data_IF_696814475355
#
_entry.id   IF_696814475355
#
_cell.length_a   1.000
_cell.length_b   1.000
_cell.length_c   1.000
_cell.angle_alpha   90.00
_cell.angle_beta   90.00
_cell.angle_gamma   90.00
#
_symmetry.space_group_name_H-M   'P 1'
#
loop_
_entity.id
_entity.type
_entity.pdbx_description
1 polymer ?
#
# COMPACT_ATOMS: atom_id res chain seq x y z
N UNK A 1 42.29 -6.16 -3.64
CA UNK A 1 40.59 -5.99 -4.40
C UNK A 1 39.78 -4.90 -3.72
N UNK A 2 39.88 -3.69 -3.78
CA UNK A 2 39.03 -2.90 -3.02
C UNK A 2 37.62 -3.02 -3.22
N UNK A 3 36.79 -3.82 -2.85
CA UNK A 3 34.93 -3.35 -2.95
C UNK A 3 34.56 -2.67 -2.01
N UNK A 4 35.65 -1.29 -1.90
CA UNK A 4 35.10 -0.37 -1.06
C UNK A 4 33.74 0.15 -2.04
N UNK A 5 32.25 -0.41 -2.32
CA UNK A 5 31.77 0.11 -2.99
C UNK A 5 30.72 1.01 -1.96
N UNK A 6 31.22 1.73 -1.53
CA UNK A 6 30.72 2.77 -0.75
C UNK A 6 29.68 3.58 -0.79
N UNK A 7 28.68 3.27 -0.14
CA UNK A 7 27.32 3.72 -0.57
C UNK A 7 26.73 4.33 0.69
N UNK A 8 27.12 6.03 0.97
CA UNK A 8 26.94 6.71 1.80
C UNK A 8 25.52 7.12 1.80
N UNK A 9 24.70 6.67 0.78
CA UNK A 9 23.51 7.14 0.48
C UNK A 9 22.28 5.96 0.95
N UNK A 10 22.18 5.69 2.04
CA UNK A 10 21.49 4.41 2.81
C UNK A 10 20.05 4.89 2.82
N UNK A 11 18.64 4.13 2.71
CA UNK A 11 17.62 4.28 2.52
C UNK A 11 17.00 4.28 3.86
N UNK A 12 16.36 5.57 4.66
CA UNK A 12 15.99 5.86 5.69
C UNK A 12 14.75 5.11 5.94
N UNK A 13 14.03 4.11 4.91
CA UNK A 13 12.63 3.83 5.13
C UNK A 13 12.74 2.79 6.04
N UNK A 14 12.08 1.95 7.08
CA UNK A 14 12.17 0.92 7.74
C UNK A 14 12.01 -0.18 7.24
N UNK A 15 12.65 -1.46 7.22
CA UNK A 15 12.39 -2.48 6.75
C UNK A 15 13.24 -2.53 4.72
N UNK A 16 13.62 -1.08 4.10
CA UNK A 16 14.52 -0.95 3.47
C UNK A 16 16.12 -0.63 3.30
N UNK A 17 16.80 -1.76 3.62
CA UNK A 17 18.39 -1.69 3.68
C UNK A 17 18.93 -1.58 2.12
N UNK A 18 18.34 -0.77 1.24
CA UNK A 18 19.33 -0.38 0.10
C UNK A 18 20.04 0.84 0.41
N UNK A 19 21.31 0.77 -0.57
CA UNK A 19 22.36 2.29 -0.19
C UNK A 19 22.97 2.20 -1.86
N UNK A 20 22.86 3.46 -1.80
CA UNK A 20 23.09 4.00 -3.43
C UNK A 20 24.82 4.95 -3.49
N UNK A 21 24.81 5.48 -4.29
CA UNK A 21 26.23 5.61 -4.10
C UNK A 21 26.41 7.27 -4.79
N UNK A 22 24.86 7.58 -5.10
CA UNK A 22 24.38 8.87 -5.56
C UNK A 22 23.27 9.03 -4.73
N UNK A 23 23.09 10.99 -4.89
CA UNK A 23 21.85 11.31 -4.24
C UNK A 23 20.72 11.29 -4.90
N UNK A 24 21.07 11.48 -6.43
CA UNK A 24 19.76 11.54 -6.95
C UNK A 24 19.01 9.92 -7.27
N UNK A 25 20.06 9.26 -7.30
CA UNK A 25 19.36 7.85 -6.95
C UNK A 25 18.83 7.14 -5.61
N UNK A 26 19.18 7.94 -4.59
CA UNK A 26 18.60 7.29 -3.46
C UNK A 26 17.03 8.62 -3.44
N UNK A 27 16.81 9.75 -4.12
CA UNK A 27 15.76 10.71 -3.96
C UNK A 27 14.81 9.84 -5.15
N UNK A 28 15.31 9.09 -6.10
CA UNK A 28 14.54 8.44 -6.96
C UNK A 28 13.95 7.17 -6.66
N UNK A 29 14.93 6.49 -5.85
CA UNK A 29 14.54 5.12 -4.80
C UNK A 29 13.28 5.50 -3.88
N UNK A 30 13.15 6.85 -3.23
CA UNK A 30 12.60 6.60 -1.99
C UNK A 30 11.12 7.27 -2.75
N UNK A 31 10.68 7.70 -3.71
CA UNK A 31 9.46 7.77 -4.62
C UNK A 31 9.19 6.28 -4.56
N UNK A 32 9.73 5.10 -4.57
CA UNK A 32 9.07 3.80 -4.25
C UNK A 32 8.57 3.74 -3.32
N UNK A 33 8.86 4.05 -1.94
CA UNK A 33 8.31 4.03 -1.15
C UNK A 33 7.27 4.88 -0.48
N UNK A 34 7.22 5.93 -0.86
CA UNK A 34 6.62 6.69 -1.35
C UNK A 34 5.66 6.82 -2.73
N UNK A 35 4.85 5.64 -2.27
CA UNK A 35 3.95 5.88 -3.92
C UNK A 35 2.90 6.85 -3.47
N UNK A 36 3.27 8.20 -3.65
CA UNK A 36 2.60 9.37 -3.25
C UNK A 36 1.22 8.93 -4.06
N UNK A 37 0.37 8.30 -3.03
CA UNK A 37 -0.68 7.31 -3.79
C UNK A 37 -1.31 7.83 -2.44
N UNK A 38 -1.88 9.21 -2.17
CA UNK A 38 -2.96 9.61 -1.05
C UNK A 38 -3.90 8.92 -0.77
N UNK A 39 -4.47 8.37 -1.67
CA UNK A 39 -6.01 7.39 -1.30
C UNK A 39 -5.33 5.55 -0.95
N UNK A 40 -5.49 5.65 0.56
CA UNK A 40 -4.84 4.22 1.02
C UNK A 40 -6.28 3.75 1.38
N UNK A 41 -6.64 2.01 0.77
CA UNK A 41 -7.46 1.85 1.36
C UNK A 41 -7.30 1.49 3.34
N UNK A 42 -8.46 1.63 3.97
CA UNK A 42 -8.59 1.64 5.21
C UNK A 42 -8.15 -0.39 6.00
N UNK A 43 -8.42 -1.49 4.85
CA UNK A 43 -9.27 -2.58 4.77
C UNK A 43 -7.82 -3.61 4.30
N UNK A 44 -7.53 -2.90 3.40
CA UNK A 44 -5.95 -3.80 3.28
C UNK A 44 -4.72 -3.01 2.87
N UNK A 45 -4.66 -1.61 3.28
CA UNK A 45 -3.44 -0.69 3.51
C UNK A 45 -2.89 -0.35 1.82
N UNK A 46 -3.77 -0.71 1.11
CA UNK A 46 -3.01 -0.92 -0.50
C UNK A 46 -3.45 0.54 -0.96
N UNK A 47 -2.48 1.31 -2.00
CA UNK A 47 -2.17 2.98 -2.11
C UNK A 47 -2.29 2.42 -3.53
N UNK A 48 -3.30 3.92 -3.84
CA UNK A 48 -3.37 4.43 -5.34
C UNK A 48 -3.99 5.68 -5.35
N UNK A 49 -2.87 6.05 -6.89
CA UNK A 49 -2.82 7.44 -7.29
C UNK A 49 -3.77 8.27 -7.04
N UNK A 50 -4.73 7.90 -7.30
CA UNK A 50 -5.89 8.60 -7.44
C UNK A 50 -7.69 7.96 -6.95
N UNK A 51 -8.28 8.69 -6.73
CA UNK A 51 -9.79 8.77 -5.44
C UNK A 51 -10.81 7.43 -5.89
N UNK A 52 -10.58 7.62 -7.83
CA UNK A 52 -11.17 6.68 -8.75
C UNK A 52 -11.07 5.47 -8.64
N UNK A 53 -10.00 5.03 -8.68
CA UNK A 53 -9.34 3.77 -8.62
C UNK A 53 -9.55 3.35 -6.61
N UNK A 54 -8.96 3.84 -5.93
CA UNK A 54 -9.27 3.46 -4.37
C UNK A 54 -11.22 3.46 -5.09
N UNK A 55 -11.97 3.94 -5.12
CA UNK A 55 -13.29 3.65 -4.99
C UNK A 55 -13.46 2.33 -5.74
N UNK A 56 -13.50 2.34 -6.60
CA UNK A 56 -13.51 0.72 -7.51
C UNK A 56 -12.77 -0.34 -6.90
N UNK A 57 -12.03 0.01 -6.32
CA UNK A 57 -11.46 -1.36 -5.14
C UNK A 57 -12.16 -1.50 -3.62
N UNK A 58 -12.48 -0.13 -3.47
CA UNK A 58 -13.60 -0.04 -1.84
C UNK A 58 -14.89 -1.21 -2.47
N UNK A 59 -15.10 -1.12 -3.53
CA UNK A 59 -16.45 -1.11 -4.33
C UNK A 59 -16.71 -2.97 -3.81
N UNK A 60 -15.48 -3.62 -4.72
CA UNK A 60 -14.84 -5.12 -4.44
C UNK A 60 -14.47 -5.41 -3.31
N UNK A 61 -14.19 -4.42 -2.09
CA UNK A 61 -14.41 -4.88 -0.85
C UNK A 61 -15.90 -5.28 -0.21
N UNK A 62 -16.88 -4.43 -0.57
CA UNK A 62 -18.15 -4.71 -0.07
C UNK A 62 -18.39 -5.74 -0.86
N UNK A 63 -18.14 -6.17 -1.88
CA UNK A 63 -19.05 -7.42 -2.46
C UNK A 63 -18.43 -8.20 -1.76
N UNK A 64 -16.99 -8.66 -1.31
CA UNK A 64 -16.67 -9.53 -0.55
C UNK A 64 -17.01 -9.79 1.15
N UNK A 65 -17.74 -8.31 1.67
CA UNK A 65 -18.19 -8.57 2.63
C UNK A 65 -20.03 -8.36 2.46
N UNK A 66 -20.29 -8.47 1.46
CA UNK A 66 -21.93 -8.35 0.73
C UNK A 66 -22.26 -9.51 1.17
N UNK A 67 -22.34 -10.37 2.43
CA UNK A 67 -23.15 -11.70 2.94
C UNK A 67 -22.90 -11.60 4.04
N UNK A 68 -24.11 -10.69 4.46
CA UNK A 68 -24.99 -10.87 5.58
C UNK A 68 -26.26 -10.25 5.18
N UNK A 69 -27.24 -10.43 4.31
CA UNK A 69 -28.47 -10.07 4.58
C UNK A 69 -28.97 -10.60 6.44
N UNK A 70 -29.02 -9.41 6.67
CA UNK A 70 -29.33 -9.58 8.11
C UNK A 70 -30.63 -9.55 8.27
N UNK A 71 -31.52 -10.94 8.49
CA UNK A 71 -33.09 -10.78 9.07
C UNK A 71 -33.47 -9.92 10.07
N UNK A 72 -34.35 -8.36 9.77
CA UNK A 72 -34.42 -8.07 10.75
C UNK A 72 -35.76 -8.18 11.61
N UNK A 73 -36.58 -9.71 11.69
CA UNK A 73 -37.46 -10.37 12.17
C UNK A 73 -36.84 -11.26 12.84
N UNK A 74 -35.53 -11.55 12.78
CA UNK A 74 -34.66 -12.63 13.26
C UNK A 74 -34.05 -12.77 14.22
N UNK A 75 -32.87 -12.22 14.16
CA UNK A 75 -31.66 -11.90 14.41
C UNK A 75 -30.42 -12.27 13.69
N UNK A 76 -30.55 -13.05 12.90
CA UNK A 76 -29.60 -14.51 12.32
C UNK A 76 -29.10 -13.89 10.94
N UNK A 77 -27.81 -13.55 11.00
CA UNK A 77 -26.65 -13.35 9.61
C UNK A 77 -26.45 -14.72 8.85
N UNK A 78 -26.89 -14.87 7.84
CA UNK A 78 -26.68 -15.47 6.78
C UNK A 78 -26.04 -15.29 5.76
N UNK A 79 -25.03 -15.92 5.42
CA UNK A 79 -23.85 -15.89 4.13
C UNK A 79 -24.16 -17.16 3.22
N UNK A 80 -24.16 -17.00 1.87
CA UNK A 80 -24.59 -17.33 0.68
C UNK A 80 -23.59 -18.54 0.29
#
# INVERSE_FOLDING_TARGET
RIHTGDRPYKCPHPGCEKAFTQLSNLQSHQRQHNKDKPYKCPNCYRAYTDSASLQIHLSAHAIKHAKAYCCSMCGRAYTS
#
